data_IF_786523078686
#
_entry.id   IF_786523078686
#
_cell.length_a   1.000
_cell.length_b   1.000
_cell.length_c   1.000
_cell.angle_alpha   90.00
_cell.angle_beta   90.00
_cell.angle_gamma   90.00
#
_symmetry.space_group_name_H-M   'P 1'
#
loop_
_entity.id
_entity.type
_entity.pdbx_description
1 polymer ?
#
# COMPACT_ATOMS: atom_id res chain seq x y z
N UNK A 1 29.46 -4.27 1.61
CA UNK A 1 27.85 -4.89 1.22
C UNK A 1 27.32 -3.43 1.04
N UNK A 2 26.75 -3.59 -0.06
CA UNK A 2 26.36 -2.20 -0.93
C UNK A 2 24.67 -2.68 -1.25
N UNK A 3 23.72 -1.90 -0.49
CA UNK A 3 22.51 -2.30 -0.74
C UNK A 3 21.92 -1.08 -1.73
N UNK A 4 21.70 -0.95 -2.68
CA UNK A 4 21.25 -0.48 -4.33
C UNK A 4 19.15 -0.34 -3.78
N UNK A 5 19.37 1.30 -3.52
CA UNK A 5 18.31 1.67 -3.36
C UNK A 5 17.24 1.94 -4.94
N UNK A 6 16.14 1.60 -4.64
CA UNK A 6 15.38 1.99 -5.81
C UNK A 6 15.45 3.16 -5.51
N UNK A 7 15.92 3.21 -7.21
CA UNK A 7 15.97 4.95 -7.61
C UNK A 7 15.00 4.69 -8.84
N UNK A 8 13.40 5.43 -9.09
CA UNK A 8 12.52 5.70 -9.95
C UNK A 8 12.26 7.12 -10.27
N UNK A 9 13.14 7.38 -11.67
CA UNK A 9 13.23 8.68 -11.78
C UNK A 9 11.80 9.13 -12.45
N UNK A 10 11.73 10.71 -12.13
CA UNK A 10 10.70 11.34 -12.38
C UNK A 10 10.58 12.12 -14.58
N UNK A 11 9.50 11.85 -14.69
CA UNK A 11 8.84 12.91 -16.13
C UNK A 11 9.08 13.36 -16.67
N UNK A 12 9.78 13.45 -18.00
CA UNK A 12 8.51 15.25 -18.41
C UNK A 12 8.70 14.88 -20.17
N UNK A 13 7.94 15.23 -20.96
CA UNK A 13 7.60 16.20 -22.48
C UNK A 13 8.72 16.04 -23.69
N UNK A 14 7.90 16.15 -24.48
CA UNK A 14 7.16 16.54 -25.31
C UNK A 14 7.47 16.50 -26.74
N UNK A 15 6.89 16.81 -27.72
CA UNK A 15 6.37 16.71 -29.31
C UNK A 15 6.99 16.79 -30.66
N UNK A 16 5.98 16.47 -31.58
CA UNK A 16 5.72 16.15 -32.74
C UNK A 16 7.35 15.96 -34.06
N UNK A 17 6.93 14.98 -34.54
CA UNK A 17 6.79 15.02 -36.29
C UNK A 17 5.87 14.26 -37.22
N UNK A 18 5.36 15.26 -37.92
CA UNK A 18 4.60 14.65 -39.50
C UNK A 18 5.25 13.62 -40.15
N UNK A 19 4.28 12.44 -40.79
CA UNK A 19 4.45 12.71 -42.58
C UNK A 19 3.42 10.91 -42.38
N UNK A 20 3.40 11.19 -44.48
CA UNK A 20 2.25 10.97 -44.47
C UNK A 20 1.86 9.21 -45.10
N UNK A 21 0.88 8.43 -44.99
CA UNK A 21 -0.13 7.99 -46.16
C UNK A 21 0.74 6.47 -46.88
N UNK A 22 0.30 5.28 -46.36
CA UNK A 22 0.37 4.11 -47.41
C UNK A 22 -0.69 3.39 -46.66
N UNK A 23 -2.08 2.69 -47.74
CA UNK A 23 -3.13 1.64 -47.98
C UNK A 23 -1.89 0.50 -47.39
N UNK A 24 -2.91 -0.47 -47.02
CA UNK A 24 -2.38 -1.66 -46.81
C UNK A 24 -3.10 -2.43 -45.91
N UNK A 25 -5.00 -3.24 -46.73
CA UNK A 25 -5.37 -4.11 -45.94
C UNK A 25 -5.02 -5.38 -45.35
N UNK A 26 -5.51 -5.82 -44.09
CA UNK A 26 -6.20 -7.06 -44.13
C UNK A 26 -6.65 -7.02 -42.59
N UNK A 27 -8.00 -7.40 -42.51
CA UNK A 27 -9.24 -7.98 -41.15
C UNK A 27 -8.13 -8.79 -40.56
N UNK A 28 -8.35 -8.25 -38.64
CA UNK A 28 -8.77 -8.74 -38.09
C UNK A 28 -9.20 -8.60 -36.49
N UNK A 29 -10.30 -8.93 -36.85
CA UNK A 29 -11.13 -8.55 -35.32
C UNK A 29 -10.27 -9.69 -34.85
N UNK A 30 -9.53 -9.33 -34.23
CA UNK A 30 -8.68 -10.32 -33.14
C UNK A 30 -8.54 -10.34 -31.46
N UNK A 31 -9.58 -10.88 -30.76
CA UNK A 31 -9.65 -10.87 -29.79
C UNK A 31 -9.25 -10.10 -28.53
N UNK A 32 -9.63 -9.42 -27.80
CA UNK A 32 -8.71 -9.52 -26.43
C UNK A 32 -8.35 -9.83 -25.96
N UNK A 33 -7.11 -9.87 -25.43
CA UNK A 33 -6.88 -10.93 -24.37
C UNK A 33 -7.56 -11.58 -23.59
N UNK A 34 -8.03 -12.70 -22.27
CA UNK A 34 -8.65 -12.07 -21.58
C UNK A 34 -7.99 -11.75 -20.61
N UNK A 35 -8.13 -10.56 -20.14
CA UNK A 35 -7.60 -9.57 -18.65
C UNK A 35 -7.54 -11.28 -17.87
N UNK A 36 -5.99 -11.52 -17.94
CA UNK A 36 -5.05 -12.18 -16.37
C UNK A 36 -5.94 -12.02 -15.45
N UNK A 37 -6.55 -12.00 -14.67
CA UNK A 37 -6.55 -11.68 -12.79
C UNK A 37 -5.12 -11.00 -12.20
N UNK A 38 -5.20 -9.82 -12.72
CA UNK A 38 -3.39 -9.13 -12.39
C UNK A 38 -4.36 -8.92 -11.04
N UNK A 39 -3.98 -9.93 -10.49
CA UNK A 39 -4.12 -9.24 -8.57
C UNK A 39 -4.14 -7.41 -8.53
N UNK A 40 -5.09 -7.01 -8.58
CA UNK A 40 -5.57 -6.12 -8.06
C UNK A 40 -6.11 -5.70 -6.99
N UNK A 41 -5.46 -5.68 -5.68
CA UNK A 41 -6.02 -5.46 -4.37
C UNK A 41 -6.48 -4.37 -4.19
N UNK A 42 -8.51 -4.42 -4.33
CA UNK A 42 -9.12 -3.15 -4.10
C UNK A 42 -8.92 -2.60 -3.29
N UNK A 43 -9.03 -1.27 -2.60
CA UNK A 43 -8.66 -0.19 -1.53
C UNK A 43 -9.98 -1.20 -0.54
N UNK A 44 -9.06 -1.25 0.58
CA UNK A 44 -9.87 -2.31 1.50
C UNK A 44 -10.94 -0.98 2.04
N UNK A 45 -12.18 -1.60 2.70
CA UNK A 45 -13.41 -1.34 2.97
C UNK A 45 -13.25 -1.68 4.10
N UNK A 46 -13.31 -0.01 5.32
CA UNK A 46 -13.09 -0.71 6.37
C UNK A 46 -14.38 -0.38 7.39
N UNK A 47 -14.62 -0.43 8.90
CA UNK A 47 -15.97 -0.66 9.53
C UNK A 47 -15.37 -0.61 10.81
N UNK A 48 -15.40 0.89 11.40
CA UNK A 48 -14.67 1.25 12.55
C UNK A 48 -15.86 2.41 12.69
N UNK A 49 -16.52 2.66 14.03
CA UNK A 49 -17.12 2.84 14.75
C UNK A 49 -16.63 3.78 16.30
N UNK A 50 -17.29 5.25 16.49
CA UNK A 50 -16.53 5.75 17.28
C UNK A 50 -16.13 5.15 18.71
N UNK A 51 -16.86 3.61 19.29
CA UNK A 51 -16.75 2.90 20.43
C UNK A 51 -15.35 2.08 20.39
N UNK A 52 -15.29 1.53 19.17
CA UNK A 52 -14.01 0.76 18.68
C UNK A 52 -13.21 1.32 18.78
N UNK A 53 -12.96 2.95 18.14
CA UNK A 53 -11.84 3.89 18.38
C UNK A 53 -11.26 4.30 19.75
N UNK A 54 -12.46 4.20 20.26
CA UNK A 54 -12.32 4.55 21.89
C UNK A 54 -11.45 3.41 22.64
N UNK A 55 -12.05 2.36 22.46
CA UNK A 55 -11.76 0.79 22.87
C UNK A 55 -10.02 0.99 22.64
N UNK A 56 -9.60 1.14 21.70
CA UNK A 56 -8.15 0.84 20.70
C UNK A 56 -7.31 2.41 21.93
N UNK A 57 -7.85 2.95 22.27
CA UNK A 57 -6.71 4.18 22.79
C UNK A 57 -5.57 3.36 23.48
N UNK A 58 -4.56 3.97 23.89
CA UNK A 58 -3.25 4.02 24.92
C UNK A 58 -4.26 4.28 26.15
N UNK A 59 -3.57 3.37 27.10
CA UNK A 59 -3.29 3.85 28.74
C UNK A 59 -2.87 5.02 28.94
N UNK A 60 -3.69 6.22 29.62
CA UNK A 60 -3.06 7.47 30.12
C UNK A 60 -1.66 7.60 30.87
N UNK A 61 -1.05 6.77 31.01
CA UNK A 61 0.16 6.57 31.48
C UNK A 61 1.49 6.55 30.77
N UNK A 62 1.01 5.46 29.70
CA UNK A 62 1.61 5.89 28.28
C UNK A 62 1.65 6.94 27.63
N UNK A 63 0.80 7.45 27.37
CA UNK A 63 0.58 9.02 26.41
C UNK A 63 1.10 9.69 27.39
N UNK A 64 1.35 9.45 28.71
CA UNK A 64 2.12 10.80 29.56
C UNK A 64 3.67 10.78 29.13
N UNK A 65 3.68 9.52 28.96
CA UNK A 65 5.30 9.37 28.84
C UNK A 65 6.10 9.75 27.30
N UNK A 66 4.55 10.02 26.40
CA UNK A 66 4.79 10.51 25.11
C UNK A 66 4.54 9.31 23.97
N UNK A 67 4.06 8.23 24.22
CA UNK A 67 3.63 7.19 23.25
C UNK A 67 2.62 7.40 22.83
N UNK A 68 2.31 7.23 21.57
CA UNK A 68 1.50 7.71 20.71
C UNK A 68 1.14 5.81 19.88
N UNK A 69 0.01 5.49 19.73
CA UNK A 69 -0.82 4.61 19.05
C UNK A 69 -0.84 4.58 17.28
N UNK A 70 -0.02 3.86 16.69
CA UNK A 70 0.07 3.80 15.26
C UNK A 70 -0.91 3.33 14.11
N UNK A 71 -1.51 1.80 15.27
CA UNK A 71 -2.51 1.24 14.80
C UNK A 71 -3.61 1.49 15.36
N UNK A 72 -5.15 1.18 15.40
CA UNK A 72 -6.10 1.96 15.42
C UNK A 72 -6.64 0.25 16.31
N UNK A 73 -6.34 -0.55 14.91
CA UNK A 73 -6.74 -2.41 15.30
C UNK A 73 -8.05 -2.49 14.67
N UNK A 74 -8.09 -1.45 13.56
CA UNK A 74 -9.82 -1.76 12.37
C UNK A 74 -9.40 -0.92 11.43
N UNK A 75 -7.85 -0.26 10.74
CA UNK A 75 -7.77 0.25 9.79
C UNK A 75 -6.51 0.47 9.78
N UNK A 76 -6.18 0.67 8.05
CA UNK A 76 -4.95 1.04 7.54
C UNK A 76 -4.96 2.14 7.89
N UNK A 77 -5.53 3.42 8.38
CA UNK A 77 -5.18 4.95 8.39
C UNK A 77 -4.01 4.83 8.83
N UNK A 78 -3.42 5.75 8.61
CA UNK A 78 -1.95 6.49 8.59
C UNK A 78 -0.53 4.98 8.42
N UNK A 79 -1.40 4.28 7.31
CA UNK A 79 -0.33 3.18 6.53
C UNK A 79 -0.02 3.26 5.07
N UNK A 80 0.85 3.18 4.53
CA UNK A 80 0.87 3.10 2.98
C UNK A 80 1.69 1.47 2.43
N UNK A 81 0.85 1.03 1.74
CA UNK A 81 1.33 0.02 1.08
C UNK A 81 2.33 0.31 -0.28
N UNK A 82 3.55 -0.14 -0.16
CA UNK A 82 4.12 0.01 -0.86
C UNK A 82 4.58 -1.07 -1.84
N UNK A 83 4.12 -1.71 -2.20
CA UNK A 83 3.57 -2.99 -3.33
C UNK A 83 2.50 -3.81 -3.54
N UNK A 84 2.48 -4.54 -4.23
CA UNK A 84 1.22 -5.23 -4.46
C UNK A 84 1.25 -6.55 -3.33
N UNK A 85 1.10 -5.94 -2.52
CA UNK A 85 0.40 -7.01 -1.38
C UNK A 85 -1.03 -7.25 -0.81
N UNK A 86 -1.70 -8.17 -0.10
CA UNK A 86 -2.72 -8.16 0.46
C UNK A 86 -3.15 -7.56 1.77
N UNK A 87 -2.14 -6.34 1.88
CA UNK A 87 -2.48 -5.79 3.47
C UNK A 87 -3.61 -5.69 3.81
N UNK A 88 -4.13 -6.10 5.35
CA UNK A 88 -5.86 -6.14 5.78
C UNK A 88 -5.66 -6.19 6.96
N UNK A 89 -7.31 -5.73 7.96
CA UNK A 89 -6.92 -5.80 9.24
C UNK A 89 -7.96 -7.20 9.34
N UNK A 90 -7.20 -7.96 10.10
CA UNK A 90 -8.35 -9.77 10.34
C UNK A 90 -7.93 -9.27 12.31
N UNK A 91 -8.89 -9.87 12.46
CA UNK A 91 -8.89 -9.87 14.51
C UNK A 91 -8.14 -9.00 15.12
N UNK A 92 -8.28 -7.27 14.49
CA UNK A 92 -7.85 -6.23 15.43
C UNK A 92 -5.97 -6.64 15.27
N UNK A 93 -5.95 -6.93 13.84
CA UNK A 93 -3.95 -7.74 13.79
C UNK A 93 -3.92 -7.09 12.32
N UNK A 94 -2.98 -6.19 11.61
CA UNK A 94 -2.42 -6.52 10.54
C UNK A 94 -2.21 -7.53 9.94
N UNK A 95 -2.67 -8.08 8.78
CA UNK A 95 -2.04 -9.32 8.22
C UNK A 95 -1.89 -9.07 6.59
N UNK A 96 -0.93 -10.27 6.20
CA UNK A 96 -0.48 -10.12 4.68
C UNK A 96 -0.45 -11.32 4.26
N UNK A 97 -0.78 -12.20 3.40
CA UNK A 97 -0.50 -13.51 3.13
C UNK A 97 -0.52 -13.91 1.30
N UNK A 98 -0.49 -13.02 0.47
CA UNK A 98 -0.74 -12.94 -0.61
C UNK A 98 0.23 -12.03 -1.11
N UNK A 99 0.25 -12.19 -2.27
CA UNK A 99 1.22 -10.94 -3.42
C UNK A 99 2.85 -10.79 -3.29
N UNK A 100 3.25 -9.45 -3.62
CA UNK A 100 4.52 -9.63 -3.62
C UNK A 100 4.81 -8.75 -2.85
N UNK A 101 6.48 -9.43 -1.99
CA UNK A 101 6.79 -9.14 -0.66
C UNK A 101 7.36 -7.69 -0.70
N UNK A 102 6.52 -6.80 0.20
CA UNK A 102 6.56 -5.76 0.07
C UNK A 102 6.56 -4.94 1.09
N UNK A 103 6.86 -3.46 1.79
CA UNK A 103 6.62 -2.57 2.68
C UNK A 103 5.78 -2.34 3.53
N UNK A 104 5.33 -2.05 4.15
CA UNK A 104 4.11 -1.52 4.79
C UNK A 104 4.95 -0.29 5.93
N UNK A 105 4.16 1.02 5.51
CA UNK A 105 5.44 2.06 6.16
C UNK A 105 3.95 3.18 6.79
N UNK A 106 4.52 4.13 7.48
CA UNK A 106 3.66 5.02 8.06
C UNK A 106 3.60 5.94 6.90
N UNK A 107 2.13 6.49 6.80
CA UNK A 107 2.27 7.87 5.65
C UNK A 107 2.82 8.82 6.76
N UNK A 108 3.38 9.38 7.66
CA UNK A 108 4.27 9.91 8.42
C UNK A 108 5.66 9.49 8.40
N UNK A 109 6.60 11.03 7.95
CA UNK A 109 7.87 10.16 8.64
C UNK A 109 8.61 10.19 9.73
N UNK A 110 9.13 9.09 10.69
CA UNK A 110 9.97 10.13 12.45
C UNK A 110 11.15 9.64 12.00
N UNK A 111 11.37 10.55 12.63
CA UNK A 111 13.29 10.44 12.86
C UNK A 111 13.81 9.94 14.15
N UNK A 112 13.63 10.51 15.30
CA UNK A 112 14.22 9.84 16.59
C UNK A 112 12.93 9.22 17.31
N UNK A 113 12.77 8.20 17.53
CA UNK A 113 11.84 7.60 18.19
C UNK A 113 12.31 6.33 19.02
N UNK A 114 11.15 5.67 19.83
CA UNK A 114 11.40 4.42 19.90
C UNK A 114 10.20 3.82 19.79
N UNK A 115 10.06 2.31 19.22
CA UNK A 115 8.97 1.54 18.46
C UNK A 115 8.81 0.67 19.26
N UNK A 116 7.50 -0.05 19.54
CA UNK A 116 7.24 -1.32 20.20
C UNK A 116 6.28 -1.84 19.26
N UNK A 117 6.44 -2.89 19.16
CA UNK A 117 4.91 -3.94 18.11
C UNK A 117 4.96 -5.32 18.80
N UNK A 118 4.20 -5.61 18.52
CA UNK A 118 4.18 -7.50 18.21
C UNK A 118 3.78 -7.90 17.15
N UNK A 119 4.51 -9.09 16.98
CA UNK A 119 4.49 -9.64 15.37
C UNK A 119 4.61 -11.34 15.82
N UNK A 120 4.28 -12.10 14.73
CA UNK A 120 3.77 -13.16 14.33
C UNK A 120 4.41 -13.78 12.88
N UNK A 121 5.31 -14.73 12.47
CA UNK A 121 5.55 -14.91 11.03
C UNK A 121 5.63 -16.56 11.55
N UNK A 122 5.22 -17.90 10.30
CA UNK A 122 5.18 -18.73 10.56
C UNK A 122 6.81 -19.28 9.37
#
# INVERSE_FOLDING_TARGET
MIISGCSSSATTESTDNEAETKTGSVAAIDELPPESPEASFEPPVFEANAEKLLASRLPIERTREGWIRLFDGHTLFGWVIGGNANFRVEDETIVADQGENCLLTTSTQWSDYELELQFQCD
#
